data_IF_172163647147
#
_entry.id   IF_172163647147
#
_cell.length_a   1.000
_cell.length_b   1.000
_cell.length_c   1.000
_cell.angle_alpha   90.00
_cell.angle_beta   90.00
_cell.angle_gamma   90.00
#
_symmetry.space_group_name_H-M   'P 1'
#
loop_
_entity.id
_entity.type
_entity.pdbx_description
1 polymer ?
#
# COMPACT_ATOMS: atom_id res chain seq x y z
N UNK A 1 -6.69 18.04 -2.32
CA UNK A 1 -6.57 17.40 -2.45
C UNK A 1 -5.77 16.32 -1.11
N UNK A 2 -6.30 15.25 -0.54
CA UNK A 2 -5.66 14.34 0.12
C UNK A 2 -4.74 13.80 -0.12
N UNK A 3 -3.32 13.80 -0.16
CA UNK A 3 -1.88 13.41 -0.47
C UNK A 3 -1.57 12.23 0.49
N UNK A 4 -1.58 10.91 -0.08
CA UNK A 4 -1.29 9.44 0.67
C UNK A 4 -0.16 9.68 1.18
N UNK A 5 0.53 9.51 2.30
CA UNK A 5 2.37 8.66 2.57
C UNK A 5 2.25 7.28 2.71
N UNK A 6 3.41 6.92 1.57
CA UNK A 6 3.73 5.61 2.42
C UNK A 6 4.57 4.96 2.50
N UNK A 7 5.09 3.81 3.75
CA UNK A 7 6.33 3.49 4.03
C UNK A 7 5.80 1.75 3.69
N UNK A 8 7.00 1.32 2.78
CA UNK A 8 7.23 -0.41 2.93
C UNK A 8 7.94 -0.76 4.19
N UNK A 9 7.08 -1.64 4.81
CA UNK A 9 8.43 -2.18 5.87
C UNK A 9 8.14 -3.97 5.12
N UNK A 10 9.76 -3.96 4.92
CA UNK A 10 10.21 -5.85 5.26
C UNK A 10 10.19 -6.35 6.74
N UNK A 11 9.74 -7.53 6.77
CA UNK A 11 10.61 -8.25 7.80
C UNK A 11 11.23 -9.22 7.33
N UNK A 12 12.32 -9.47 7.34
CA UNK A 12 13.27 -10.39 7.68
C UNK A 12 13.14 -11.58 8.38
N UNK A 13 12.38 -12.65 7.94
CA UNK A 13 12.39 -13.68 8.80
C UNK A 13 13.73 -14.18 7.66
N UNK A 14 14.89 -14.97 8.89
CA UNK A 14 15.86 -15.80 8.51
C UNK A 14 15.42 -17.47 7.86
N UNK A 15 15.67 -17.29 6.61
CA UNK A 15 15.36 -18.94 5.48
C UNK A 15 14.31 -18.84 5.20
N UNK A 16 14.90 -19.41 3.45
CA UNK A 16 13.98 -19.65 2.04
C UNK A 16 12.60 -18.68 1.41
N UNK A 17 11.68 -17.80 2.62
CA UNK A 17 10.15 -17.55 1.72
C UNK A 17 10.64 -15.95 1.91
N UNK A 18 10.07 -15.44 0.57
CA UNK A 18 9.92 -14.12 0.13
C UNK A 18 9.36 -13.38 1.30
N UNK A 19 10.09 -12.34 1.63
CA UNK A 19 9.84 -11.33 3.09
C UNK A 19 8.78 -11.26 3.48
N UNK A 20 7.88 -11.39 4.08
CA UNK A 20 6.91 -10.43 4.35
C UNK A 20 6.69 -8.95 4.33
N UNK A 21 6.13 -8.43 3.34
CA UNK A 21 5.88 -7.08 3.21
C UNK A 21 4.72 -6.76 3.69
N UNK A 22 4.50 -5.62 4.43
CA UNK A 22 3.58 -4.55 4.66
C UNK A 22 3.84 -3.06 3.75
N UNK A 23 2.62 -2.85 3.20
CA UNK A 23 2.34 -1.29 2.96
C UNK A 23 1.57 -0.75 3.91
N UNK A 24 2.14 0.30 4.45
CA UNK A 24 1.57 1.12 5.22
C UNK A 24 0.96 2.44 4.55
N UNK A 25 -0.27 3.01 4.44
CA UNK A 25 -0.65 4.26 4.61
C UNK A 25 -1.04 5.32 5.25
N UNK A 26 -0.46 6.30 5.33
CA UNK A 26 -1.54 7.54 6.31
C UNK A 26 -1.48 8.76 5.15
N UNK A 27 -2.99 8.69 5.52
CA UNK A 27 -4.43 9.72 4.11
C UNK A 27 -4.50 10.98 5.62
N UNK A 28 -3.95 12.10 4.82
CA UNK A 28 -4.45 13.22 5.74
C UNK A 28 -5.88 14.07 5.55
N UNK A 29 -6.66 14.04 6.39
CA UNK A 29 -8.04 14.37 5.72
C UNK A 29 -8.55 15.81 6.61
N UNK A 30 -8.00 17.27 6.21
CA UNK A 30 -8.54 18.31 6.54
C UNK A 30 -9.89 18.42 6.42
N UNK A 31 -10.19 18.79 7.39
CA UNK A 31 -11.89 19.50 7.47
C UNK A 31 -12.75 18.21 7.89
N UNK A 32 -12.08 17.36 8.53
CA UNK A 32 -13.17 15.92 8.84
C UNK A 32 -12.38 15.64 10.44
N UNK A 33 -13.36 14.94 11.20
CA UNK A 33 -12.88 15.02 12.84
C UNK A 33 -11.58 13.57 13.06
N UNK A 34 -11.65 12.74 11.86
CA UNK A 34 -10.47 11.67 11.73
C UNK A 34 -10.10 12.51 10.45
N UNK A 35 -9.10 13.16 11.18
CA UNK A 35 -7.88 14.34 10.41
C UNK A 35 -6.53 13.44 10.13
N UNK A 36 -6.79 12.20 9.98
CA UNK A 36 -5.73 11.15 9.90
C UNK A 36 -6.39 9.45 10.13
N UNK A 37 -5.88 9.01 9.34
CA UNK A 37 -5.73 7.79 8.82
C UNK A 37 -4.80 6.78 8.86
N UNK A 38 -4.37 5.79 9.12
CA UNK A 38 -3.22 5.10 9.03
C UNK A 38 -3.88 3.66 8.75
N UNK A 39 -3.79 2.85 7.71
CA UNK A 39 -3.98 1.80 7.54
C UNK A 39 -2.88 1.06 6.73
N UNK A 40 -2.64 -0.70 7.50
CA UNK A 40 -1.81 -1.56 7.31
C UNK A 40 -1.87 -2.56 6.24
N UNK A 41 -1.55 -2.86 4.85
CA UNK A 41 -2.12 -3.93 4.53
C UNK A 41 -0.93 -5.23 3.78
N UNK A 42 -0.99 -6.26 3.88
CA UNK A 42 0.31 -7.31 3.05
C UNK A 42 0.34 -6.77 1.95
N UNK A 43 1.64 -6.96 1.68
CA UNK A 43 1.84 -6.25 0.52
C UNK A 43 2.29 -7.64 -0.54
N UNK A 44 1.55 -7.92 -1.67
CA UNK A 44 1.52 -9.15 -2.38
C UNK A 44 1.83 -8.40 -3.51
N UNK A 45 2.51 -8.69 -4.49
CA UNK A 45 2.74 -8.23 -6.19
C UNK A 45 2.95 -9.15 -6.95
N UNK A 46 2.76 -8.78 -8.10
CA UNK A 46 2.77 -10.30 -9.62
C UNK A 46 4.56 -10.02 -9.73
N UNK A 47 4.47 -10.79 -10.64
CA UNK A 47 6.22 -10.69 -11.18
C UNK A 47 6.53 -9.52 -11.99
N UNK A 48 5.37 -8.74 -12.47
CA UNK A 48 6.12 -6.84 -12.91
C UNK A 48 6.01 -6.08 -11.94
N UNK A 49 5.54 -6.38 -10.57
CA UNK A 49 6.02 -5.42 -9.56
C UNK A 49 4.37 -4.83 -8.96
N UNK A 50 3.41 -4.97 -9.80
CA UNK A 50 2.35 -4.32 -9.52
C UNK A 50 1.73 -5.30 -8.51
N UNK A 51 0.25 -4.57 -7.84
CA UNK A 51 -0.54 -5.26 -6.66
C UNK A 51 -1.17 -6.44 -7.63
N UNK A 52 -0.97 -6.92 -6.18
CA UNK A 52 -2.02 -8.45 -6.20
C UNK A 52 -3.61 -7.85 -6.39
N UNK A 53 -4.09 -8.74 -7.05
CA UNK A 53 -6.22 -8.94 -6.61
C UNK A 53 -6.49 -8.50 -5.48
N UNK A 54 -5.51 -9.33 -4.50
CA UNK A 54 -5.95 -9.91 -2.79
C UNK A 54 -5.54 -8.22 -2.11
N UNK A 55 -4.48 -7.57 -2.71
CA UNK A 55 -3.98 -6.68 -1.61
C UNK A 55 -4.78 -5.49 -2.09
N UNK A 56 -4.77 -5.37 -3.92
CA UNK A 56 -6.21 -4.38 -4.10
C UNK A 56 -7.17 -4.30 -3.60
N UNK A 57 -8.37 -5.29 -3.57
CA UNK A 57 -8.88 -5.50 -2.75
C UNK A 57 -9.08 -4.94 -1.22
N UNK A 58 -7.96 -5.69 -0.51
CA UNK A 58 -7.94 -5.30 1.04
C UNK A 58 -7.57 -3.91 1.01
N UNK A 59 -6.65 -2.97 -0.11
CA UNK A 59 -6.58 -1.85 0.34
C UNK A 59 -8.32 -0.59 -0.01
N UNK A 60 -8.80 -1.66 -0.91
CA UNK A 60 -10.37 -0.77 -1.08
C UNK A 60 -11.32 -0.69 -0.15
N UNK A 61 -11.33 -2.18 0.70
CA UNK A 61 -11.62 -2.83 1.97
C UNK A 61 -11.74 -1.72 2.58
N UNK A 62 -10.56 -1.88 3.37
CA UNK A 62 -10.05 -0.81 4.57
C UNK A 62 -10.59 0.61 4.44
N UNK A 63 -10.17 1.21 2.99
CA UNK A 63 -10.15 2.57 2.51
C UNK A 63 -11.77 2.77 2.65
N UNK A 64 -12.89 1.61 2.15
CA UNK A 64 -14.18 1.69 2.10
C UNK A 64 -14.54 1.87 3.09
N UNK A 65 -14.20 1.79 4.64
CA UNK A 65 -14.60 1.72 5.72
C UNK A 65 -14.08 2.70 6.89
N UNK A 66 -13.43 3.26 6.12
CA UNK A 66 -13.17 4.99 6.41
C UNK A 66 -13.80 6.24 5.57
N UNK A 67 -15.04 5.64 5.00
CA UNK A 67 -15.90 6.50 4.04
C UNK A 67 -15.09 7.48 3.33
N UNK A 68 -13.74 6.91 2.64
CA UNK A 68 -13.36 7.94 1.70
C UNK A 68 -13.91 7.30 0.39
N UNK A 69 -13.81 8.07 -0.71
CA UNK A 69 -14.93 8.71 -2.05
C UNK A 69 -14.21 7.31 -3.06
N UNK A 70 -15.31 6.69 -3.89
CA UNK A 70 -14.17 5.26 -4.32
C UNK A 70 -13.40 6.08 -5.51
N UNK A 71 -13.69 7.42 -6.42
CA UNK A 71 -12.41 7.77 -6.50
C UNK A 71 -11.04 8.28 -6.15
N UNK A 72 -10.74 8.33 -5.25
CA UNK A 72 -10.03 8.74 -4.03
C UNK A 72 -9.42 7.42 -4.06
N UNK A 73 -10.75 6.15 -3.81
CA UNK A 73 -9.45 4.78 -3.46
C UNK A 73 -8.87 4.38 -4.07
N UNK A 74 -9.54 4.42 -6.11
CA UNK A 74 -8.95 4.06 -7.23
C UNK A 74 -7.46 4.58 -7.24
N UNK A 75 -7.60 5.88 -7.37
CA UNK A 75 -6.78 6.70 -7.55
C UNK A 75 -5.42 6.78 -6.47
N UNK A 76 -5.78 6.08 -4.85
CA UNK A 76 -4.81 5.70 -4.01
C UNK A 76 -4.17 4.25 -4.08
N UNK A 77 -4.99 3.07 -4.90
CA UNK A 77 -4.51 1.99 -5.36
C UNK A 77 -3.61 2.19 -6.26
N UNK A 78 -3.44 3.16 -7.20
CA UNK A 78 -3.19 3.26 -8.86
C UNK A 78 -1.86 4.11 -8.18
N UNK A 79 -1.70 4.88 -7.29
CA UNK A 79 -0.37 5.31 -6.76
C UNK A 79 0.41 4.37 -6.18
N UNK A 80 -0.20 3.82 -5.15
CA UNK A 80 0.54 2.70 -4.33
C UNK A 80 1.02 1.44 -5.42
N UNK A 81 0.49 1.36 -6.59
CA UNK A 81 1.03 0.06 -7.42
C UNK A 81 2.21 0.77 -7.74
N UNK A 82 1.80 2.10 -8.19
CA UNK A 82 3.11 2.47 -9.52
C UNK A 82 4.43 3.29 -8.14
N UNK A 83 4.48 2.96 -7.01
CA UNK A 83 4.98 3.42 -5.84
C UNK A 83 5.82 2.28 -5.79
N UNK A 84 5.24 0.64 -5.89
CA UNK A 84 5.69 -0.31 -5.27
C UNK A 84 6.25 -0.59 -6.70
N UNK A 85 5.84 -1.17 -8.15
CA UNK A 85 6.50 -1.30 -9.09
C UNK A 85 7.97 -0.82 -9.31
N UNK A 86 8.16 0.58 -8.79
CA UNK A 86 9.45 1.48 -9.14
C UNK A 86 9.97 1.02 -7.35
N UNK A 87 9.34 0.86 -6.80
CA UNK A 87 10.12 0.65 -4.96
C UNK A 87 10.67 -0.88 -5.15
N UNK A 88 10.06 -1.94 -5.22
CA UNK A 88 10.24 -3.19 -5.29
C UNK A 88 11.45 -3.85 -5.81
N UNK A 89 11.80 -3.63 -6.81
CA UNK A 89 12.97 -3.81 -7.82
C UNK A 89 14.44 -3.46 -7.43
N UNK A 90 14.07 -2.39 -6.53
CA UNK A 90 15.28 -1.57 -5.83
C UNK A 90 15.23 -1.91 -4.30
N UNK A 91 14.62 -3.00 -3.74
CA UNK A 91 14.89 -3.90 -2.89
C UNK A 91 15.20 -5.10 -3.32
N UNK A 92 14.87 -5.58 -4.24
CA UNK A 92 15.92 -6.54 -4.73
C UNK A 92 17.19 -6.64 -5.06
N UNK A 93 18.14 -5.59 -5.42
CA UNK A 93 19.23 -5.51 -5.49
C UNK A 93 20.32 -6.26 -4.70
N UNK A 94 21.27 -6.55 -5.69
CA UNK A 94 21.32 -8.11 -5.90
C UNK A 94 22.79 -8.26 -4.26
N UNK A 95 23.45 -9.39 -4.88
CA UNK A 95 24.32 -10.33 -3.79
C UNK A 95 25.79 -9.95 -5.08
#
# INVERSE_FOLDING_TARGET
>A
MTQPFWTISDKAEPTSLSPKRTVTMKIKRPGTQQTKIILSVALKTMSNGHLTHDTARAMEHKLGYHEIDFDSVMKIIEETTDHVAHTIPRLAIPR
#
